data_IF_028621966707
#
_entry.id   IF_028621966707
#
_cell.length_a   1.000
_cell.length_b   1.000
_cell.length_c   1.000
_cell.angle_alpha   90.00
_cell.angle_beta   90.00
_cell.angle_gamma   90.00
#
_symmetry.space_group_name_H-M   'P 1'
#
loop_
_entity.id
_entity.type
_entity.pdbx_description
1 polymer ?
#
# COMPACT_ATOMS: atom_id res chain seq x y z
N UNK A 1 -24.75 2.56 -2.16
CA UNK A 1 -23.59 3.11 -2.66
C UNK A 1 -22.06 2.83 -3.11
N UNK A 2 -21.41 2.89 -4.20
CA UNK A 2 -20.76 2.18 -4.28
C UNK A 2 -19.35 2.48 -3.85
N UNK A 3 -18.71 1.19 -3.52
CA UNK A 3 -17.31 1.87 -2.62
C UNK A 3 -16.30 2.58 -3.04
N UNK A 4 -15.99 3.31 -2.87
CA UNK A 4 -14.54 4.40 -3.27
C UNK A 4 -13.48 3.62 -3.24
N UNK A 5 -12.73 3.13 -4.82
CA UNK A 5 -11.63 2.70 -4.69
C UNK A 5 -10.47 3.80 -4.86
N UNK A 6 -9.71 3.88 -3.35
CA UNK A 6 -9.10 5.10 -3.31
C UNK A 6 -7.76 4.68 -4.06
N UNK A 7 -7.46 3.19 -4.64
CA UNK A 7 -6.18 2.99 -5.17
C UNK A 7 -6.20 3.52 -6.79
N UNK A 8 -7.51 4.39 -7.09
CA UNK A 8 -7.25 4.80 -8.22
C UNK A 8 -7.05 6.23 -7.89
N UNK A 9 -7.03 6.84 -7.17
CA UNK A 9 -7.33 8.23 -6.20
C UNK A 9 -6.14 8.45 -7.21
N UNK A 10 -5.93 10.00 -8.00
CA UNK A 10 -4.82 10.36 -8.19
C UNK A 10 -3.88 10.99 -6.99
N UNK A 11 -2.56 10.87 -6.97
CA UNK A 11 -1.45 10.75 -5.55
C UNK A 11 -2.12 12.47 -5.59
N UNK A 12 -2.08 13.47 -5.42
CA UNK A 12 -2.45 14.98 -5.07
C UNK A 12 -4.27 15.19 -4.37
N UNK A 13 -4.60 13.80 -4.49
CA UNK A 13 -6.52 14.02 -4.26
C UNK A 13 -6.10 13.96 -2.88
N UNK A 14 -7.17 14.78 -1.94
CA UNK A 14 -7.25 14.57 -0.36
C UNK A 14 -8.51 14.20 -0.45
N UNK A 15 -9.30 14.05 -1.24
CA UNK A 15 -11.19 13.44 -1.19
C UNK A 15 -11.72 13.40 -2.47
N UNK A 16 -12.80 12.56 -2.07
CA UNK A 16 -13.43 12.09 -3.39
C UNK A 16 -15.11 12.83 -2.68
N UNK A 17 -15.56 12.88 -4.25
CA UNK A 17 -16.64 13.88 -4.13
C UNK A 17 -17.39 14.00 -5.14
N UNK A 18 -19.07 14.45 -4.88
CA UNK A 18 -19.98 14.80 -5.98
C UNK A 18 -20.16 15.96 -6.51
N UNK A 19 -20.65 15.99 -7.81
CA UNK A 19 -20.97 16.98 -8.34
C UNK A 19 -22.41 16.50 -8.74
N UNK A 20 -23.26 17.49 -8.90
CA UNK A 20 -24.38 17.75 -9.77
C UNK A 20 -24.75 18.93 -10.39
N UNK A 21 -24.92 18.50 -11.71
CA UNK A 21 -24.73 19.62 -13.03
C UNK A 21 -25.69 19.36 -13.92
N UNK A 22 -25.18 18.02 -14.31
CA UNK A 22 -26.14 17.28 -15.30
C UNK A 22 -26.18 15.75 -15.02
N UNK A 23 -26.33 15.49 -13.90
CA UNK A 23 -26.26 14.35 -13.17
C UNK A 23 -25.21 13.99 -12.49
N UNK A 24 -25.45 12.69 -11.43
CA UNK A 24 -24.21 13.26 -10.43
C UNK A 24 -22.44 12.63 -11.24
N UNK A 25 -21.72 12.99 -11.14
CA UNK A 25 -20.34 13.18 -11.50
C UNK A 25 -19.91 13.40 -10.14
N UNK A 26 -18.80 11.99 -10.44
CA UNK A 26 -18.12 11.55 -8.84
C UNK A 26 -16.62 12.34 -9.25
N UNK A 27 -15.78 12.93 -8.58
CA UNK A 27 -14.65 13.51 -8.61
C UNK A 27 -13.58 13.60 -7.43
N UNK A 28 -12.39 13.25 -8.03
CA UNK A 28 -10.94 13.55 -6.99
C UNK A 28 -10.91 14.65 -6.68
N UNK A 29 -10.70 15.52 -5.12
CA UNK A 29 -10.46 16.85 -5.29
C UNK A 29 -9.39 17.01 -4.28
N UNK A 30 -8.79 18.03 -4.39
CA UNK A 30 -8.40 18.70 -2.98
C UNK A 30 -8.63 20.35 -3.33
N UNK A 31 -7.68 20.98 -2.45
CA UNK A 31 -8.00 22.95 -2.28
C UNK A 31 -8.11 23.41 -3.12
N UNK A 32 -7.27 23.15 -4.21
CA UNK A 32 -6.87 23.95 -5.79
C UNK A 32 -7.45 23.56 -6.96
N UNK A 33 -7.90 21.92 -7.01
CA UNK A 33 -8.60 21.06 -8.28
C UNK A 33 -9.02 19.94 -7.91
N UNK A 34 -9.51 19.43 -9.17
CA UNK A 34 -10.42 18.49 -9.21
C UNK A 34 -10.13 17.75 -10.38
N UNK A 35 -10.61 16.43 -10.37
CA UNK A 35 -10.29 15.90 -11.92
C UNK A 35 -11.73 14.29 -11.86
N UNK A 36 -12.20 14.23 -12.69
CA UNK A 36 -13.22 13.54 -12.62
C UNK A 36 -12.69 11.87 -12.70
N UNK A 37 -13.66 11.11 -12.07
CA UNK A 37 -12.99 9.25 -11.60
C UNK A 37 -13.58 9.01 -12.91
N UNK A 38 -12.07 8.37 -13.26
CA UNK A 38 -12.32 7.71 -14.97
C UNK A 38 -11.65 8.47 -15.78
N UNK A 39 -10.77 9.78 -15.88
CA UNK A 39 -10.40 10.82 -16.37
C UNK A 39 -9.81 11.80 -15.68
N UNK A 40 -8.14 10.90 -14.64
CA UNK A 40 -7.50 11.12 -14.08
C UNK A 40 -6.46 12.04 -14.51
N UNK A 41 -6.12 11.92 -15.87
CA UNK A 41 -5.23 12.34 -16.88
C UNK A 41 -5.70 14.24 -16.82
N UNK A 42 -6.63 14.36 -16.47
CA UNK A 42 -7.26 15.90 -16.70
C UNK A 42 -7.49 16.29 -15.26
N UNK A 43 -6.68 16.83 -14.52
CA UNK A 43 -6.73 17.78 -13.42
C UNK A 43 -7.60 19.32 -14.40
N UNK A 44 -8.69 19.80 -13.36
CA UNK A 44 -9.06 21.37 -13.43
C UNK A 44 -9.49 22.24 -12.25
N UNK A 45 -8.83 23.28 -12.59
CA UNK A 45 -8.96 24.15 -11.54
C UNK A 45 -10.11 24.40 -10.55
N UNK A 46 -10.55 24.82 -9.91
CA UNK A 46 -11.60 25.53 -9.63
C UNK A 46 -11.91 26.45 -10.31
N UNK A 47 -13.25 26.88 -10.42
CA UNK A 47 -13.86 28.48 -10.64
C UNK A 47 -13.31 29.02 -11.82
N UNK A 48 -12.92 28.45 -13.31
CA UNK A 48 -12.21 28.98 -14.38
C UNK A 48 -13.13 29.89 -15.04
N UNK A 49 -12.80 31.22 -14.68
CA UNK A 49 -13.09 32.38 -15.55
C UNK A 49 -14.59 33.01 -16.01
N UNK A 50 -14.78 34.23 -15.78
CA UNK A 50 -15.73 34.96 -16.06
C UNK A 50 -16.34 35.05 -18.26
N UNK A 51 -16.02 33.98 -18.27
CA UNK A 51 -16.19 33.99 -20.03
C UNK A 51 -17.70 33.61 -20.42
N UNK A 52 -17.95 33.69 -21.80
CA UNK A 52 -19.29 33.09 -21.89
C UNK A 52 -19.96 31.29 -22.08
N UNK A 53 -18.84 30.93 -21.73
CA UNK A 53 -18.18 29.44 -21.42
C UNK A 53 -17.82 28.98 -20.20
N UNK A 54 -18.86 28.96 -19.16
CA UNK A 54 -18.12 28.37 -17.69
C UNK A 54 -18.26 26.97 -18.22
N UNK A 55 -16.53 26.38 -18.17
CA UNK A 55 -16.52 25.37 -17.93
C UNK A 55 -16.43 24.57 -16.57
N UNK A 56 -16.04 24.73 -15.96
CA UNK A 56 -15.30 24.06 -14.62
C UNK A 56 -16.35 24.00 -13.51
N UNK A 57 -15.94 23.10 -12.48
CA UNK A 57 -16.86 23.24 -11.44
C UNK A 57 -16.19 24.24 -10.46
N UNK A 58 -17.06 25.14 -9.38
CA UNK A 58 -17.23 25.74 -8.75
C UNK A 58 -16.43 24.60 -7.65
N UNK A 59 -15.60 25.20 -5.84
CA UNK A 59 -15.23 24.12 -5.07
C UNK A 59 -16.53 24.28 -4.50
N UNK A 60 -17.62 25.28 -4.36
CA UNK A 60 -18.81 25.02 -3.36
C UNK A 60 -20.19 24.17 -4.15
N UNK A 61 -19.67 23.64 -5.18
CA UNK A 61 -20.79 22.70 -6.18
C UNK A 61 -20.66 21.26 -5.71
N UNK A 62 -18.90 20.94 -5.24
CA UNK A 62 -18.53 19.87 -4.97
C UNK A 62 -19.55 19.69 -3.04
N UNK A 63 -20.13 18.36 -3.40
CA UNK A 63 -20.92 17.56 -2.53
C UNK A 63 -20.61 16.37 -1.60
N UNK A 64 -20.84 16.00 -0.50
CA UNK A 64 -20.42 14.85 -0.16
C UNK A 64 -18.90 14.08 -0.28
N UNK A 65 -17.76 15.10 0.09
CA UNK A 65 -16.45 15.24 0.08
C UNK A 65 -16.23 14.05 1.07
N UNK A 66 -15.91 12.58 0.85
CA UNK A 66 -15.26 11.75 1.56
C UNK A 66 -13.69 12.30 1.82
N UNK A 67 -13.04 12.61 2.78
CA UNK A 67 -11.60 12.46 2.83
C UNK A 67 -11.13 11.78 2.62
N UNK A 68 -9.79 11.62 1.73
CA UNK A 68 -8.64 10.76 1.63
C UNK A 68 -8.41 9.53 2.86
N UNK A 69 -8.71 8.61 2.96
CA UNK A 69 -8.02 8.15 4.69
C UNK A 69 -6.85 8.08 4.81
N UNK A 70 -6.27 8.79 5.83
CA UNK A 70 -5.07 8.93 6.05
C UNK A 70 -4.12 7.35 5.84
N UNK A 71 -2.89 7.79 5.44
CA UNK A 71 -1.65 6.68 5.23
C UNK A 71 -1.63 6.11 6.78
N UNK A 72 -2.20 5.45 7.08
CA UNK A 72 -1.76 4.46 8.25
C UNK A 72 -0.72 3.26 8.25
N UNK A 73 0.24 3.96 9.47
CA UNK A 73 1.60 3.45 9.45
C UNK A 73 2.13 2.17 10.01
N UNK A 74 0.61 1.34 10.46
CA UNK A 74 0.37 -0.03 10.88
C UNK A 74 -0.03 0.29 12.34
N UNK A 75 0.46 1.30 13.45
CA UNK A 75 -0.24 1.44 14.57
C UNK A 75 -1.53 1.54 14.84
N UNK A 76 -2.03 0.56 15.94
CA UNK A 76 -3.53 0.86 15.87
C UNK A 76 -4.46 -0.19 15.28
N UNK A 77 -5.89 -0.01 14.70
CA UNK A 77 -6.42 -0.17 13.57
C UNK A 77 -6.51 0.87 12.77
N UNK A 78 -6.24 -0.01 11.42
CA UNK A 78 -6.70 0.77 10.18
C UNK A 78 -8.06 1.81 10.00
N UNK A 79 -7.93 3.06 10.02
CA UNK A 79 -9.05 3.73 9.74
C UNK A 79 -9.92 3.26 8.12
N UNK A 80 -10.89 3.38 8.37
CA UNK A 80 -12.17 2.46 7.21
C UNK A 80 -11.67 3.24 6.20
N UNK A 81 -11.74 2.12 4.68
CA UNK A 81 -10.97 3.00 3.83
C UNK A 81 -10.05 2.99 3.08
N UNK A 82 -8.49 2.18 4.36
CA UNK A 82 -7.32 2.48 4.22
C UNK A 82 -7.10 1.14 3.68
N UNK A 83 -6.39 1.01 2.32
CA UNK A 83 -5.64 0.17 1.79
C UNK A 83 -4.52 -0.88 2.46
N UNK A 84 -4.85 -1.67 2.74
CA UNK A 84 -4.44 -3.09 3.65
C UNK A 84 -3.79 -4.40 3.37
N UNK A 85 -2.96 -4.69 3.46
CA UNK A 85 -2.19 -6.03 3.43
C UNK A 85 -3.02 -6.81 4.60
N UNK A 86 -3.78 -7.75 4.47
CA UNK A 86 -4.15 -8.80 5.46
C UNK A 86 -3.87 -10.61 5.43
N UNK A 87 -3.48 -11.24 6.26
CA UNK A 87 -3.34 -12.36 6.49
C UNK A 87 -4.44 -13.56 7.02
N UNK A 88 -4.85 -14.46 6.16
CA UNK A 88 -5.54 -15.11 6.46
C UNK A 88 -5.58 -16.31 6.71
N UNK A 89 -6.10 -16.74 8.46
CA UNK A 89 -6.01 -17.78 9.17
C UNK A 89 -5.99 -19.76 8.42
N UNK A 90 -7.23 -19.55 6.82
CA UNK A 90 -7.21 -20.26 6.48
C UNK A 90 -6.51 -20.87 4.74
N UNK A 91 -5.61 -20.21 4.91
CA UNK A 91 -4.72 -19.97 3.68
C UNK A 91 -3.39 -20.42 3.97
N UNK A 92 -3.10 -19.99 5.46
CA UNK A 92 -1.50 -19.60 6.23
C UNK A 92 -1.28 -18.14 6.30
N UNK A 93 -0.83 -18.03 7.36
CA UNK A 93 -0.53 -16.68 7.58
C UNK A 93 0.46 -15.73 7.44
N UNK A 94 1.59 -17.03 6.35
CA UNK A 94 2.74 -15.77 5.49
C UNK A 94 1.94 -15.59 4.43
N UNK A 95 1.09 -15.72 3.48
CA UNK A 95 0.12 -15.63 2.68
C UNK A 95 -0.61 -14.29 3.30
N UNK A 96 0.35 -12.89 2.59
CA UNK A 96 -0.54 -11.43 2.49
C UNK A 96 -1.42 -11.37 0.99
N UNK A 97 -2.32 -10.61 1.48
CA UNK A 97 -3.32 -10.43 0.26
C UNK A 97 -4.02 -8.64 0.40
N UNK A 98 -3.68 -8.09 -0.56
CA UNK A 98 -4.34 -7.05 -0.60
C UNK A 98 -5.61 -6.91 -0.52
N UNK A 99 -6.05 -5.37 0.61
CA UNK A 99 -7.24 -5.33 0.58
C UNK A 99 -7.72 -3.85 0.78
N UNK A 100 -8.65 -3.96 1.43
CA UNK A 100 -9.27 -2.58 2.49
C UNK A 100 -9.82 -3.15 3.66
N UNK A 101 -9.78 -1.28 4.85
CA UNK A 101 -10.37 -1.87 5.80
C UNK A 101 -11.95 -1.73 5.81
N UNK A 102 -13.20 -2.11 5.75
CA UNK A 102 -14.27 -1.40 5.60
C UNK A 102 -15.19 -1.47 6.65
N UNK A 103 -15.07 -1.73 7.64
CA UNK A 103 -15.31 -1.24 9.48
C UNK A 103 -14.46 -1.37 10.40
N UNK A 104 -14.70 -0.65 11.28
CA UNK A 104 -13.92 -0.76 12.66
C UNK A 104 -15.30 -0.85 13.54
N UNK A 105 -15.09 -1.10 14.95
CA UNK A 105 -15.64 -1.39 15.83
C UNK A 105 -15.06 -1.78 16.90
N UNK A 106 -15.89 -1.38 18.16
CA UNK A 106 -15.56 -2.41 19.85
C UNK A 106 -16.64 -3.82 20.01
N UNK A 107 -16.13 -4.42 20.27
CA UNK A 107 -16.43 -5.60 20.92
C UNK A 107 -17.98 -5.53 21.14
N UNK A 108 -18.73 -6.03 21.25
CA UNK A 108 -20.06 -5.92 21.86
C UNK A 108 -19.98 -5.58 24.17
N UNK A 109 -18.58 -6.18 24.05
CA UNK A 109 -18.63 -6.01 25.82
C UNK A 109 -17.29 -4.74 26.29
N UNK A 110 -16.79 -3.91 24.81
CA UNK A 110 -16.38 -3.11 25.33
C UNK A 110 -14.51 -3.22 25.68
N UNK A 111 -14.50 -4.57 25.14
CA UNK A 111 -12.75 -5.50 25.34
C UNK A 111 -11.98 -4.64 24.72
N UNK A 112 -12.87 -5.08 23.64
CA UNK A 112 -11.23 -4.87 22.70
C UNK A 112 -11.53 -4.27 21.07
N UNK A 113 -11.06 -3.08 20.55
CA UNK A 113 -11.72 -2.89 19.33
C UNK A 113 -10.83 -4.24 18.33
N UNK A 114 -11.84 -4.16 17.00
CA UNK A 114 -11.35 -4.58 16.06
C UNK A 114 -11.76 -4.02 14.81
N UNK A 115 -10.98 -4.29 13.59
CA UNK A 115 -11.36 -3.96 11.93
C UNK A 115 -11.88 -5.38 11.07
N UNK A 116 -12.54 -5.08 10.09
CA UNK A 116 -12.92 -5.81 9.26
C UNK A 116 -12.13 -5.69 7.83
N UNK A 117 -11.30 -6.40 7.05
CA UNK A 117 -10.54 -6.27 6.20
C UNK A 117 -11.40 -6.86 4.86
N UNK A 118 -11.10 -6.34 4.20
CA UNK A 118 -12.03 -7.27 2.42
C UNK A 118 -11.03 -7.23 1.02
N UNK A 119 -10.29 -8.49 1.19
CA UNK A 119 -9.54 -8.74 0.11
C UNK A 119 -10.20 -9.70 -0.29
N UNK A 120 -10.68 -8.75 -1.84
CA UNK A 120 -11.45 -9.62 -3.04
C UNK A 120 -13.15 -10.24 -2.37
N UNK A 121 -12.85 -11.50 -2.79
CA UNK A 121 -14.46 -11.85 -2.18
C UNK A 121 -14.17 -12.43 -0.46
N UNK A 122 -13.00 -11.99 -0.30
CA UNK A 122 -12.66 -12.49 1.92
C UNK A 122 -12.93 -11.70 2.24
N UNK A 123 -13.41 -11.63 3.65
CA UNK A 123 -14.20 -10.65 4.43
C UNK A 123 -13.24 -11.51 5.90
N UNK A 124 -12.63 -10.65 6.49
CA UNK A 124 -11.89 -10.91 7.76
C UNK A 124 -12.07 -10.55 9.25
N UNK A 125 -12.26 -10.43 10.09
CA UNK A 125 -12.28 -9.68 11.20
C UNK A 125 -11.10 -9.54 12.09
N UNK A 126 -10.15 -8.53 12.09
CA UNK A 126 -9.03 -8.63 13.15
C UNK A 126 -9.11 -7.49 14.11
N UNK A 127 -8.56 -7.97 15.52
CA UNK A 127 -7.57 -7.05 16.76
C UNK A 127 -6.33 -6.64 15.96
N UNK A 128 -6.13 -5.50 16.42
CA UNK A 128 -5.00 -5.23 16.51
C UNK A 128 -3.63 -6.29 17.37
N UNK A 129 -3.79 -6.96 17.96
CA UNK A 129 -2.58 -7.53 19.28
C UNK A 129 -2.52 -8.66 17.95
N UNK A 130 -3.31 -9.39 16.87
CA UNK A 130 -3.42 -10.32 16.11
C UNK A 130 -1.86 -10.04 15.11
N UNK A 131 -1.91 -8.69 15.07
CA UNK A 131 -0.65 -8.28 13.71
C UNK A 131 -1.02 -8.55 12.42
N UNK A 132 -2.15 -8.90 12.00
CA UNK A 132 -2.72 -9.81 10.74
C UNK A 132 -3.29 -8.71 9.58
N UNK A 133 -3.25 -7.65 10.09
CA UNK A 133 -3.70 -6.38 8.66
C UNK A 133 -2.29 -5.36 9.22
N UNK A 134 -1.78 -4.61 8.01
CA UNK A 134 -0.73 -3.78 7.95
C UNK A 134 -1.02 -3.31 6.79
N UNK A 135 -0.04 -1.43 6.89
CA UNK A 135 -0.55 -1.02 5.60
C UNK A 135 0.25 -1.54 4.47
N UNK A 136 -0.66 -1.45 2.91
CA UNK A 136 -0.20 -1.89 1.87
C UNK A 136 1.14 -1.73 1.40
N UNK A 137 2.19 -2.36 1.58
CA UNK A 137 3.44 -1.72 0.89
C UNK A 137 3.54 -1.73 -0.24
N UNK A 138 4.33 -0.42 -1.05
CA UNK A 138 4.65 -0.36 -2.38
C UNK A 138 5.34 -0.24 -3.29
N UNK A 139 4.87 -0.85 -4.02
CA UNK A 139 5.94 -1.88 -5.29
C UNK A 139 7.35 -1.69 -5.26
N UNK A 140 8.29 -0.42 -4.45
CA UNK A 140 9.36 -0.28 -4.15
C UNK A 140 10.10 -0.96 -2.62
N UNK A 141 9.13 -0.96 -1.66
CA UNK A 141 9.22 -1.10 -0.54
C UNK A 141 9.21 -3.11 -1.22
N UNK A 142 8.32 -3.55 -1.76
CA UNK A 142 8.29 -5.00 -2.08
C UNK A 142 9.50 -5.13 -2.63
N UNK A 143 10.35 -4.68 -3.68
CA UNK A 143 11.52 -4.65 -4.36
C UNK A 143 12.78 -4.83 -3.47
N UNK A 144 12.53 -3.80 -2.56
CA UNK A 144 13.46 -3.60 -1.71
C UNK A 144 13.71 -4.49 -0.65
N UNK A 145 12.74 -5.38 -0.26
CA UNK A 145 12.50 -6.68 0.64
C UNK A 145 13.18 -7.73 -0.22
N UNK A 146 12.48 -8.22 -1.18
CA UNK A 146 12.98 -9.14 -2.27
C UNK A 146 14.61 -9.08 -2.78
N UNK A 147 14.87 -7.95 -2.99
CA UNK A 147 16.38 -7.99 -2.86
C UNK A 147 17.08 -7.87 -1.38
N UNK A 148 16.77 -7.76 -0.22
CA UNK A 148 17.52 -8.26 0.84
C UNK A 148 17.31 -9.14 1.32
N UNK A 149 16.01 -10.04 1.09
CA UNK A 149 15.83 -11.26 0.78
C UNK A 149 17.08 -11.73 -0.07
N UNK A 150 17.47 -11.67 -1.38
CA UNK A 150 18.33 -12.36 -1.90
C UNK A 150 19.12 -11.94 -1.67
N UNK A 151 20.16 -10.85 -1.27
CA UNK A 151 21.38 -11.08 -0.16
C UNK A 151 21.22 -11.52 0.93
N UNK A 152 20.55 -12.02 1.56
CA UNK A 152 20.51 -13.01 2.54
C UNK A 152 20.79 -14.15 2.23
N UNK A 153 19.66 -14.91 1.63
CA UNK A 153 20.59 -15.82 0.61
C UNK A 153 21.55 -15.79 0.15
N UNK A 154 22.15 -15.14 -0.66
CA UNK A 154 23.06 -14.90 -1.17
C UNK A 154 24.48 -15.38 0.19
N UNK A 155 24.36 -14.77 1.39
CA UNK A 155 25.00 -14.88 2.42
C UNK A 155 25.00 -15.60 3.15
N UNK A 156 23.98 -16.25 3.31
CA UNK A 156 23.78 -17.86 3.78
C UNK A 156 24.73 -18.95 2.75
N UNK A 157 24.23 -18.34 1.84
CA UNK A 157 25.15 -19.71 0.85
C UNK A 157 26.73 -19.77 0.81
N UNK A 158 27.29 -18.28 0.82
CA UNK A 158 28.53 -18.02 1.01
C UNK A 158 28.70 -18.48 1.94
N UNK A 159 28.23 -19.21 2.73
CA UNK A 159 28.49 -19.91 4.68
C UNK A 159 29.58 -18.64 5.26
N UNK A 160 28.86 -17.59 5.42
CA UNK A 160 29.84 -16.83 6.10
C UNK A 160 29.31 -16.60 7.58
N UNK A 161 30.09 -18.01 8.16
CA UNK A 161 30.16 -17.82 9.89
C UNK A 161 31.31 -16.87 10.34
N UNK A 162 31.15 -15.85 10.70
CA UNK A 162 32.14 -14.83 11.96
C UNK A 162 32.41 -15.79 12.68
N UNK A 163 31.52 -16.64 13.26
CA UNK A 163 31.59 -17.45 14.78
C UNK A 163 33.08 -18.08 14.81
N UNK A 164 33.28 -19.19 13.36
CA UNK A 164 34.77 -19.30 13.21
C UNK A 164 35.91 -18.91 13.88
N UNK A 165 36.48 -19.25 15.14
CA UNK A 165 37.61 -18.76 15.98
C UNK A 165 38.67 -18.95 14.92
N UNK A 166 38.24 -19.73 13.66
CA UNK A 166 40.09 -19.21 12.91
C UNK A 166 40.49 -17.99 12.11
N UNK A 167 41.87 -18.00 12.69
CA UNK A 167 43.03 -16.52 12.08
C UNK A 167 42.42 -16.06 10.90
N UNK A 168 41.72 -16.31 9.71
CA UNK A 168 41.45 -16.32 8.27
C UNK A 168 42.12 -14.74 8.22
N UNK A 169 43.21 -14.51 7.51
CA UNK A 169 42.51 -12.84 6.95
C UNK A 169 41.49 -12.73 5.94
N UNK A 170 41.36 -11.36 5.89
CA UNK A 170 39.85 -10.54 5.06
C UNK A 170 40.11 -11.48 3.79
N UNK A 171 41.45 -11.03 3.48
CA UNK A 171 41.51 -12.05 1.95
C UNK A 171 40.67 -13.60 1.85
N UNK A 172 41.40 -14.25 2.61
CA UNK A 172 41.00 -15.77 2.31
C UNK A 172 39.60 -15.79 2.67
N UNK A 173 39.23 -15.01 4.02
CA UNK A 173 37.79 -14.75 3.95
C UNK A 173 36.57 -14.78 2.82
N UNK A 174 37.01 -13.80 2.40
CA UNK A 174 36.84 -13.54 0.83
C UNK A 174 36.99 -14.29 -0.53
N UNK A 175 37.50 -15.21 -0.58
CA UNK A 175 38.21 -16.22 -1.59
C UNK A 175 37.41 -17.45 -1.07
N UNK A 176 37.20 -17.74 0.27
CA UNK A 176 35.76 -18.77 0.81
C UNK A 176 34.99 -18.50 0.42
N UNK A 177 34.45 -17.13 0.19
CA UNK A 177 32.77 -16.62 0.37
C UNK A 177 33.26 -17.16 -1.18
N UNK A 178 33.61 -16.29 -2.12
CA UNK A 178 33.48 -16.46 -3.61
C UNK A 178 33.74 -17.83 -4.25
N UNK A 179 34.52 -18.49 -3.51
CA UNK A 179 34.27 -19.92 -4.01
C UNK A 179 32.94 -20.48 -3.38
N UNK A 180 32.98 -20.37 -2.52
CA UNK A 180 30.98 -21.34 -1.78
C UNK A 180 29.97 -20.58 -3.09
N UNK A 181 29.72 -19.41 -2.65
CA UNK A 181 28.97 -18.96 -4.01
C UNK A 181 29.18 -19.23 -6.03
N UNK A 182 30.31 -19.50 -6.03
CA UNK A 182 30.68 -19.89 -7.57
C UNK A 182 29.69 -21.46 -6.97
N UNK A 183 30.41 -22.08 -6.43
CA UNK A 183 29.90 -23.84 -5.92
C UNK A 183 28.32 -23.77 -5.72
N UNK A 184 27.93 -22.56 -5.28
CA UNK A 184 26.53 -22.40 -5.22
C UNK A 184 25.63 -22.29 -6.98
N UNK A 185 26.28 -21.93 -7.56
CA UNK A 185 26.06 -21.67 -9.09
C UNK A 185 26.26 -19.89 -9.32
N UNK A 186 26.00 -19.27 -8.13
CA UNK A 186 25.69 -18.05 -8.57
C UNK A 186 26.72 -17.08 -9.15
N UNK A 187 26.26 -16.90 -10.71
CA UNK A 187 27.35 -16.33 -12.13
C UNK A 187 26.66 -14.97 -12.58
N UNK A 188 27.70 -13.79 -13.05
CA UNK A 188 27.51 -12.45 -13.36
C UNK A 188 26.17 -12.80 -14.55
N UNK A 189 24.74 -12.37 -14.32
CA UNK A 189 24.14 -11.97 -15.10
C UNK A 189 24.57 -11.49 -16.64
N UNK A 190 24.61 -11.82 -17.61
CA UNK A 190 24.49 -10.45 -18.75
C UNK A 190 23.20 -10.07 -19.41
N UNK A 191 22.57 -9.48 -19.37
CA UNK A 191 21.60 -8.94 -20.03
C UNK A 191 21.91 -9.38 -21.75
N UNK A 192 20.71 -10.23 -22.30
CA UNK A 192 20.95 -10.43 -23.73
C UNK A 192 20.72 -8.89 -24.49
#
# INVERSE_FOLDING_TARGET
>A
MSKIDWSKAPEWADGHGLVAHHGITEVWINMDQYAVVGAEDRAYPYGGGTGDHRHNFTRGQIQYITPRPARWDGEGLPPVGTLVEASFACEDFEKWHDGVCVAVGEDPEGREDFCVAQCGKKIAMYRDEAKRVRPRRTPEQIAAEQRKSAIDQMAADAQLDFSAGELLTAREYVDCAIAALHDAGYRKQVAP
#
